data_IF_243083752096
#
_entry.id   IF_243083752096
#
_cell.length_a   1.000
_cell.length_b   1.000
_cell.length_c   1.000
_cell.angle_alpha   90.00
_cell.angle_beta   90.00
_cell.angle_gamma   90.00
#
_symmetry.space_group_name_H-M   'P 1'
#
loop_
_entity.id
_entity.type
_entity.pdbx_description
1 polymer ?
#
# COMPACT_ATOMS: atom_id res chain seq x y z
N UNK A 1 6.07 34.99 -12.27
CA UNK A 1 6.26 33.23 -12.47
C UNK A 1 6.43 32.87 -11.20
N UNK A 2 7.21 33.02 -10.13
CA UNK A 2 7.66 32.47 -8.97
C UNK A 2 6.55 31.75 -8.23
N UNK A 3 5.42 32.31 -8.46
CA UNK A 3 3.93 32.01 -7.73
C UNK A 3 3.51 30.70 -8.46
N UNK A 4 3.69 31.01 -9.70
CA UNK A 4 2.81 29.47 -10.25
C UNK A 4 4.08 28.58 -9.70
N UNK A 5 5.11 28.61 -10.10
CA UNK A 5 6.37 27.48 -9.64
C UNK A 5 6.11 27.11 -8.06
N UNK A 6 5.28 28.05 -7.17
CA UNK A 6 5.18 27.22 -5.47
C UNK A 6 3.72 26.63 -5.66
N UNK A 7 2.87 27.22 -6.62
CA UNK A 7 1.71 26.33 -6.80
C UNK A 7 1.63 24.84 -7.27
N UNK A 8 2.54 24.74 -8.66
CA UNK A 8 2.84 23.51 -8.97
C UNK A 8 3.51 22.55 -7.82
N UNK A 9 4.63 23.22 -7.62
CA UNK A 9 5.41 22.57 -6.15
C UNK A 9 4.38 21.85 -4.82
N UNK A 10 3.33 22.79 -4.76
CA UNK A 10 2.17 22.50 -3.68
C UNK A 10 0.81 21.32 -4.34
N UNK A 11 0.93 21.15 -5.79
CA UNK A 11 0.13 20.06 -6.30
C UNK A 11 0.97 19.15 -6.74
N UNK A 12 2.21 19.28 -6.74
CA UNK A 12 3.07 18.09 -6.56
C UNK A 12 3.63 17.39 -5.14
N UNK A 13 3.25 17.98 -4.52
CA UNK A 13 2.98 17.63 -3.23
C UNK A 13 2.19 16.77 -2.25
N UNK A 14 1.26 17.32 -2.81
CA UNK A 14 0.14 16.11 -2.08
C UNK A 14 0.18 14.81 -2.40
N UNK A 15 0.84 14.48 -3.58
CA UNK A 15 1.00 13.00 -4.04
C UNK A 15 1.80 12.03 -3.34
N UNK A 16 2.42 12.63 -2.32
CA UNK A 16 3.49 11.95 -1.69
C UNK A 16 3.11 11.13 -0.52
N UNK A 17 1.69 11.31 0.29
CA UNK A 17 1.25 10.33 0.98
C UNK A 17 0.45 9.26 0.63
N UNK A 18 1.35 8.11 0.71
CA UNK A 18 0.35 6.97 0.23
C UNK A 18 1.04 6.36 1.53
N UNK A 19 -0.15 6.71 2.43
CA UNK A 19 -0.36 6.58 3.28
C UNK A 19 -1.20 5.16 3.84
N UNK A 20 -0.78 3.75 4.36
CA UNK A 20 -1.06 2.06 4.08
C UNK A 20 -2.11 2.47 4.70
N UNK A 21 -1.81 3.34 5.79
CA UNK A 21 -3.93 3.58 6.37
C UNK A 21 -4.65 4.72 5.65
N UNK A 22 -5.73 4.17 5.50
CA UNK A 22 -6.83 5.51 4.98
C UNK A 22 -6.88 6.46 6.07
N UNK A 23 -7.28 7.57 5.93
CA UNK A 23 -8.41 9.04 7.17
C UNK A 23 -9.32 7.72 7.66
N UNK A 24 -10.37 7.11 6.76
CA UNK A 24 -11.51 6.08 7.02
C UNK A 24 -10.85 5.07 8.30
N UNK A 25 -9.84 4.36 7.86
CA UNK A 25 -9.36 3.28 8.79
C UNK A 25 -8.93 3.76 9.66
N UNK A 26 -8.14 5.01 9.56
CA UNK A 26 -8.10 5.34 11.01
C UNK A 26 -8.79 5.93 11.88
N UNK A 27 -9.85 6.10 10.96
CA UNK A 27 -10.96 6.82 12.15
C UNK A 27 -11.88 5.44 12.76
N UNK A 28 -11.85 4.52 12.03
CA UNK A 28 -11.98 3.60 12.27
C UNK A 28 -11.41 2.45 13.26
N UNK A 29 -10.33 2.74 13.71
CA UNK A 29 -9.20 2.40 14.80
C UNK A 29 -9.63 3.20 16.11
N UNK A 30 -9.41 4.67 15.62
CA UNK A 30 -9.71 5.57 17.31
C UNK A 30 -11.37 5.07 17.34
N UNK A 31 -12.43 5.13 16.98
CA UNK A 31 -13.63 4.92 17.42
C UNK A 31 -13.94 3.46 17.49
N UNK A 32 -12.80 2.52 17.48
CA UNK A 32 -12.95 1.23 18.08
C UNK A 32 -12.23 1.41 19.67
N UNK A 33 -13.59 1.88 20.63
CA UNK A 33 -13.31 2.08 22.18
C UNK A 33 -13.84 0.89 23.00
N UNK A 34 -14.43 -0.10 22.50
CA UNK A 34 -14.88 -1.23 23.49
C UNK A 34 -14.72 -2.70 22.27
N UNK A 35 -14.45 -3.66 23.03
CA UNK A 35 -14.23 -4.64 22.98
C UNK A 35 -14.78 -5.60 21.82
N UNK A 36 -15.99 -5.09 21.40
CA UNK A 36 -16.38 -5.67 20.04
C UNK A 36 -16.38 -5.22 18.80
N UNK A 37 -16.27 -3.85 18.71
CA UNK A 37 -15.52 -2.39 17.72
C UNK A 37 -14.05 -3.20 17.55
N UNK A 38 -13.40 -3.38 18.75
CA UNK A 38 -11.67 -3.64 18.72
C UNK A 38 -11.80 -5.03 17.61
N UNK A 39 -12.38 -6.11 18.39
CA UNK A 39 -12.47 -7.20 17.28
C UNK A 39 -13.13 -7.36 15.80
N UNK A 40 -14.09 -5.93 15.63
CA UNK A 40 -14.23 -5.52 14.22
C UNK A 40 -13.27 -5.15 13.53
N UNK A 41 -12.57 -4.12 14.21
CA UNK A 41 -11.45 -3.13 13.80
C UNK A 41 -10.46 -4.19 13.41
N UNK A 42 -10.25 -4.77 14.17
CA UNK A 42 -8.65 -5.67 14.17
C UNK A 42 -9.32 -7.01 13.34
N UNK A 43 -10.18 -8.00 12.86
CA UNK A 43 -10.87 -8.45 11.60
C UNK A 43 -10.47 -7.80 10.51
N UNK A 44 -10.79 -6.34 10.22
CA UNK A 44 -11.14 -5.81 9.02
C UNK A 44 -9.80 -5.50 8.49
N UNK A 45 -8.64 -5.12 9.49
CA UNK A 45 -7.39 -4.75 8.88
C UNK A 45 -6.23 -5.82 9.20
N UNK A 46 -7.21 -7.06 9.33
CA UNK A 46 -6.32 -8.30 9.25
C UNK A 46 -6.42 -8.75 7.86
N UNK A 47 -7.83 -8.79 7.36
CA UNK A 47 -8.30 -9.06 5.85
C UNK A 47 -7.28 -8.33 4.89
N UNK A 48 -7.28 -6.91 5.74
CA UNK A 48 -6.44 -6.23 4.34
C UNK A 48 -5.36 -6.88 4.14
N UNK A 49 -4.35 -6.46 5.39
CA UNK A 49 -2.88 -7.76 5.73
C UNK A 49 -3.29 -8.69 5.11
N UNK A 50 -3.80 -9.07 4.57
CA UNK A 50 -4.24 -10.60 3.84
C UNK A 50 -4.51 -10.21 2.27
N UNK A 51 -5.44 -9.67 2.26
CA UNK A 51 -5.53 -9.16 0.57
C UNK A 51 -4.43 -8.27 -0.23
N UNK A 52 -3.40 -7.49 0.81
CA UNK A 52 -2.25 -7.04 0.64
C UNK A 52 -1.25 -8.06 0.32
N UNK A 53 -1.16 -9.08 1.09
CA UNK A 53 -0.25 -10.13 0.72
C UNK A 53 -0.13 -10.81 -0.23
N UNK A 54 -1.71 -11.31 -0.75
CA UNK A 54 -1.76 -12.18 -1.95
C UNK A 54 -1.81 -11.31 -3.31
N UNK A 55 -1.90 -9.82 -2.90
CA UNK A 55 -1.63 -8.84 -4.28
C UNK A 55 0.22 -8.63 -4.55
N UNK A 56 0.94 -8.59 -3.13
CA UNK A 56 2.42 -9.04 -3.10
C UNK A 56 2.66 -9.84 -4.33
N UNK A 57 1.87 -11.29 -3.95
CA UNK A 57 2.56 -12.38 -4.18
C UNK A 57 2.46 -12.61 -6.07
N UNK A 58 0.40 -12.01 -6.32
CA UNK A 58 0.69 -11.62 -7.59
C UNK A 58 1.77 -10.76 -8.24
N UNK A 59 1.65 -10.25 -7.97
CA UNK A 59 3.28 -8.98 -8.65
C UNK A 59 4.85 -9.70 -7.82
N UNK A 60 4.98 -10.31 -7.14
CA UNK A 60 6.35 -11.54 -7.72
C UNK A 60 6.07 -12.11 -8.60
N UNK A 61 5.22 -12.75 -8.96
CA UNK A 61 4.79 -13.91 -9.85
C UNK A 61 5.15 -13.23 -11.14
N UNK A 62 4.39 -11.86 -11.02
CA UNK A 62 4.05 -10.93 -12.61
C UNK A 62 5.68 -10.69 -12.84
N UNK A 63 6.42 -10.44 -11.78
CA UNK A 63 7.80 -9.83 -11.65
C UNK A 63 8.97 -11.36 -12.33
N UNK A 64 8.69 -12.06 -12.21
CA UNK A 64 9.38 -13.47 -12.40
C UNK A 64 8.80 -14.57 -13.98
N UNK A 65 7.87 -13.83 -14.34
CA UNK A 65 7.24 -13.94 -15.86
C UNK A 65 8.39 -13.73 -16.93
N UNK A 66 8.80 -14.26 -17.64
CA UNK A 66 9.72 -14.02 -18.68
C UNK A 66 8.70 -13.94 -19.99
N UNK A 67 7.95 -12.29 -20.47
CA UNK A 67 7.50 -12.18 -21.45
C UNK A 67 8.60 -12.44 -22.54
N UNK A 68 8.96 -12.63 -23.18
CA UNK A 68 9.53 -12.95 -24.37
C UNK A 68 9.94 -11.44 -25.69
N UNK A 69 9.27 -10.46 -24.73
CA UNK A 69 9.80 -9.22 -25.87
C UNK A 69 11.48 -8.92 -25.64
N UNK A 70 11.34 -7.44 -25.97
CA UNK A 70 12.78 -6.55 -25.60
C UNK A 70 13.19 -7.05 -24.75
N UNK A 71 14.77 -7.36 -24.50
CA UNK A 71 15.57 -7.41 -23.30
C UNK A 71 15.23 -6.21 -21.79
N UNK A 72 15.40 -4.94 -22.66
CA UNK A 72 15.19 -3.73 -21.99
C UNK A 72 13.91 -3.42 -21.53
N UNK A 73 12.80 -3.70 -21.92
CA UNK A 73 11.19 -3.52 -21.25
C UNK A 73 11.19 -4.82 -20.73
N UNK A 74 11.48 -5.95 -21.06
CA UNK A 74 10.84 -6.84 -19.85
C UNK A 74 12.05 -6.49 -18.54
N UNK A 75 13.28 -5.91 -18.53
CA UNK A 75 13.93 -5.57 -17.15
C UNK A 75 13.46 -4.45 -16.34
N UNK A 76 12.90 -3.44 -17.33
CA UNK A 76 11.91 -2.50 -16.71
C UNK A 76 10.78 -3.02 -16.14
N UNK A 77 9.85 -4.04 -16.66
CA UNK A 77 8.90 -4.65 -16.03
C UNK A 77 8.92 -5.24 -14.69
N UNK A 78 10.18 -6.04 -14.92
CA UNK A 78 10.40 -6.37 -13.75
C UNK A 78 11.29 -5.96 -12.51
N UNK A 79 11.43 -4.85 -12.35
CA UNK A 79 11.33 -3.63 -11.72
C UNK A 79 10.39 -3.35 -11.58
N UNK A 80 9.25 -2.80 -12.08
CA UNK A 80 7.62 -2.25 -11.55
C UNK A 80 7.53 -3.23 -10.67
N UNK A 81 7.13 -4.26 -11.22
CA UNK A 81 6.40 -5.53 -10.19
C UNK A 81 7.39 -5.54 -9.09
N UNK A 82 8.34 -5.64 -9.35
CA UNK A 82 9.14 -5.69 -7.84
C UNK A 82 9.42 -4.71 -6.62
N UNK A 83 9.41 -3.47 -7.39
CA UNK A 83 8.84 -2.22 -6.38
C UNK A 83 7.26 -2.62 -5.78
N UNK A 84 6.30 -3.19 -6.62
CA UNK A 84 4.97 -3.43 -6.73
C UNK A 84 4.40 -4.37 -5.43
N UNK A 85 5.41 -5.18 -5.24
CA UNK A 85 5.18 -6.30 -4.26
C UNK A 85 6.19 -5.74 -3.26
N UNK A 86 7.08 -5.09 -3.10
CA UNK A 86 7.64 -5.05 -2.03
C UNK A 86 6.44 -3.92 -1.02
N UNK A 87 6.19 -2.64 -2.32
CA UNK A 87 5.31 -2.07 -1.81
C UNK A 87 3.86 -2.34 -1.07
N UNK A 88 3.19 -3.37 -1.50
CA UNK A 88 2.15 -4.27 -1.13
C UNK A 88 2.84 -5.19 0.45
N UNK A 89 4.00 -5.95 0.25
CA UNK A 89 4.46 -6.59 1.74
C UNK A 89 4.58 -5.55 2.56
N UNK A 90 5.42 -3.95 2.39
CA UNK A 90 5.14 -3.24 3.43
C UNK A 90 4.11 -2.74 4.11
N UNK A 91 2.98 -2.51 3.34
CA UNK A 91 1.37 -2.19 3.42
C UNK A 91 0.67 -3.29 4.61
N UNK A 92 0.74 -4.39 3.99
CA UNK A 92 0.74 -5.50 4.80
C UNK A 92 0.84 -5.81 6.56
N UNK A 93 2.77 -5.23 6.14
CA UNK A 93 2.81 -5.28 7.39
C UNK A 93 2.45 -4.24 8.29
N UNK A 94 2.22 -2.72 7.83
CA UNK A 94 1.51 -1.76 8.83
C UNK A 94 0.23 -2.13 8.93
N UNK A 95 -0.89 -3.26 8.10
CA UNK A 95 -2.03 -3.22 8.35
C UNK A 95 -2.02 -4.53 10.04
N UNK A 96 -1.59 -5.40 10.03
CA UNK A 96 -0.51 -6.15 10.61
C UNK A 96 -0.55 -5.69 11.85
N UNK A 97 0.61 -5.18 11.89
CA UNK A 97 0.85 -4.19 12.93
C UNK A 97 -0.11 -3.42 13.57
N UNK A 98 -1.21 -2.58 12.93
CA UNK A 98 -2.27 -1.73 13.77
C UNK A 98 -3.08 -2.76 13.98
N UNK A 99 -3.36 -3.94 13.80
CA UNK A 99 -4.61 -4.79 13.73
C UNK A 99 -3.86 -5.71 15.37
N UNK A 100 -3.07 -5.69 15.74
CA UNK A 100 -2.37 -6.24 16.82
C UNK A 100 -1.91 -5.31 18.00
N UNK A 101 -2.17 -4.01 17.57
CA UNK A 101 -2.43 -2.88 18.63
C UNK A 101 -3.96 -2.37 18.46
N UNK A 102 -4.82 -3.05 18.25
CA UNK A 102 -5.90 -3.16 18.58
C UNK A 102 -6.41 -4.54 19.86
#
# INVERSE_FOLDING_TARGET
MKKIIILILFLFGFSSGIFAISEIEELLIKEATNPELKKIAKEYLFKKAKDHKELAEKYKNLSNLSKGGKAISSIEEHKKYKKLAEHCEKEASIYEREANNL
#
